data_IF_540530660529
#
_entry.id   IF_540530660529
#
_cell.length_a   1.000
_cell.length_b   1.000
_cell.length_c   1.000
_cell.angle_alpha   90.00
_cell.angle_beta   90.00
_cell.angle_gamma   90.00
#
_symmetry.space_group_name_H-M   'P 1'
#
loop_
_entity.id
_entity.type
_entity.pdbx_description
1 polymer ?
#
# COMPACT_ATOMS: atom_id res chain seq x y z
N UNK A 1 15.34 -9.70 -1.55
CA UNK A 1 15.07 -10.68 -2.20
C UNK A 1 13.15 -9.99 -2.58
N UNK A 2 13.08 -9.87 -3.85
CA UNK A 2 11.75 -9.33 -4.01
C UNK A 2 10.61 -10.26 -3.86
N UNK A 3 9.42 -9.76 -2.45
CA UNK A 3 8.45 -10.35 -2.17
C UNK A 3 7.68 -9.72 -1.36
N UNK A 4 6.65 -9.49 -0.87
CA UNK A 4 5.77 -8.72 0.03
C UNK A 4 6.43 -9.07 1.57
N UNK A 5 6.53 -8.38 2.71
CA UNK A 5 6.62 -8.87 4.34
C UNK A 5 5.71 -9.41 4.12
N UNK A 6 4.31 -9.42 4.07
CA UNK A 6 3.00 -9.46 4.53
C UNK A 6 1.82 -9.65 3.50
N UNK A 7 1.23 -10.47 3.73
CA UNK A 7 -0.39 -10.39 2.74
C UNK A 7 -1.30 -9.58 3.57
N UNK A 8 -2.43 -9.19 3.10
CA UNK A 8 -3.62 -8.98 4.28
C UNK A 8 -4.34 -8.58 3.02
N UNK A 9 -5.53 -9.27 3.79
CA UNK A 9 -7.19 -8.59 3.00
C UNK A 9 -7.16 -7.62 2.52
N UNK A 10 -7.08 -6.70 3.66
CA UNK A 10 -7.65 -5.36 3.43
C UNK A 10 -6.43 -4.55 3.89
N UNK A 11 -6.29 -3.50 3.39
CA UNK A 11 -5.36 -2.41 4.44
C UNK A 11 -6.00 -1.91 6.06
N UNK A 12 -6.75 -1.89 5.90
CA UNK A 12 -7.76 -2.00 7.24
C UNK A 12 -7.51 -2.63 8.41
N UNK A 13 -7.04 -4.03 8.21
CA UNK A 13 -6.77 -4.82 9.30
C UNK A 13 -5.39 -4.80 9.48
N UNK A 14 -4.75 -3.65 9.08
CA UNK A 14 -3.38 -2.89 10.05
C UNK A 14 -4.11 -2.44 10.95
N UNK A 15 -3.80 -2.82 12.32
CA UNK A 15 -4.13 -2.22 13.90
C UNK A 15 -2.92 -1.27 13.93
N UNK A 16 -3.13 -0.49 14.91
CA UNK A 16 -2.36 0.42 15.57
C UNK A 16 -0.94 0.19 16.41
N UNK A 17 -1.49 -1.21 17.02
CA UNK A 17 -0.89 -1.89 17.90
C UNK A 17 0.07 -2.87 17.08
N UNK A 18 0.00 -3.31 15.71
CA UNK A 18 0.95 -4.02 15.08
C UNK A 18 1.76 -2.87 14.43
N UNK A 19 1.26 -1.43 13.83
CA UNK A 19 2.50 -0.88 13.56
C UNK A 19 3.63 -0.25 14.33
N UNK A 20 3.07 -0.13 15.91
CA UNK A 20 3.41 0.17 16.77
C UNK A 20 4.93 -0.90 16.93
N UNK A 21 4.55 -2.20 17.22
CA UNK A 21 5.53 -3.30 17.81
C UNK A 21 6.68 -3.15 16.18
N UNK A 22 5.82 -2.84 14.89
CA UNK A 22 7.06 -3.16 13.98
C UNK A 22 7.98 -1.36 13.51
N UNK A 23 7.58 -0.88 14.52
CA UNK A 23 8.25 0.71 14.90
C UNK A 23 7.93 1.38 13.45
N UNK A 24 7.20 1.33 12.99
CA UNK A 24 5.96 2.28 11.66
C UNK A 24 5.76 3.13 12.25
N UNK A 25 5.70 4.67 11.70
CA UNK A 25 5.11 6.00 11.83
C UNK A 25 4.78 6.40 10.77
N UNK A 26 5.13 5.97 9.27
CA UNK A 26 4.19 6.29 8.32
C UNK A 26 3.75 4.97 7.33
N UNK A 27 2.95 5.30 6.80
CA UNK A 27 2.36 4.15 5.73
C UNK A 27 2.51 4.89 4.39
N UNK A 28 2.96 4.29 3.07
CA UNK A 28 2.89 4.68 1.81
C UNK A 28 1.87 4.01 1.30
N UNK A 29 0.99 4.54 0.59
CA UNK A 29 -0.54 3.60 0.28
C UNK A 29 -0.44 3.33 -0.86
N UNK A 30 -0.85 2.74 -2.24
CA UNK A 30 -1.14 2.91 -2.88
C UNK A 30 -2.96 3.05 -3.17
N UNK A 31 -3.29 3.98 -4.45
CA UNK A 31 -4.69 4.21 -3.84
C UNK A 31 -5.64 3.32 -4.83
N UNK A 32 -5.38 3.46 -5.53
CA UNK A 32 -6.48 2.36 -6.99
C UNK A 32 -6.45 0.99 -6.17
N UNK A 33 -7.83 0.38 -5.95
CA UNK A 33 -8.10 -0.52 -5.71
C UNK A 33 -6.99 -1.47 -4.11
N UNK A 34 -6.20 -0.54 -3.44
CA UNK A 34 -5.63 -0.37 -2.32
C UNK A 34 -6.66 0.06 -0.96
N UNK A 35 -6.41 1.62 -1.20
CA UNK A 35 -7.21 2.61 -0.47
C UNK A 35 -8.64 2.95 -0.70
N UNK A 36 -8.98 2.96 -2.18
CA UNK A 36 -10.45 3.43 -2.67
C UNK A 36 -10.43 1.97 -3.56
N UNK A 37 -11.83 1.74 -4.47
CA UNK A 37 -12.14 1.16 -5.47
C UNK A 37 -11.46 2.35 -6.91
N UNK A 38 -10.54 1.55 -7.97
CA UNK A 38 -10.17 2.52 -8.72
C UNK A 38 -11.41 3.21 -9.60
N UNK A 39 -12.58 3.05 -9.85
CA UNK A 39 -13.46 3.67 -10.44
C UNK A 39 -14.58 4.75 -9.22
N UNK A 40 -14.42 4.74 -8.34
CA UNK A 40 -14.89 6.04 -7.03
C UNK A 40 -14.05 6.42 -6.37
N UNK A 41 -14.77 7.50 -5.91
CA UNK A 41 -14.41 8.50 -5.02
C UNK A 41 -14.92 7.97 -3.70
N UNK A 42 -15.70 6.77 -3.56
CA UNK A 42 -16.71 7.20 -2.31
C UNK A 42 -15.52 6.14 -1.71
N UNK A 43 -15.90 6.74 -0.09
CA UNK A 43 -15.07 5.81 0.67
C UNK A 43 -16.31 5.06 1.72
N UNK A 44 -16.05 4.00 2.38
CA UNK A 44 -16.76 3.66 3.60
C UNK A 44 -16.20 4.46 4.70
N UNK A 45 -17.30 3.90 5.85
CA UNK A 45 -16.79 4.66 7.38
C UNK A 45 -16.06 4.62 7.87
N UNK A 46 -15.60 3.13 7.84
CA UNK A 46 -14.62 1.84 8.33
C UNK A 46 -13.15 2.41 7.68
N UNK A 47 -13.15 2.71 6.63
CA UNK A 47 -11.69 3.34 6.42
C UNK A 47 -11.72 4.62 6.97
N UNK A 48 -12.55 5.60 6.95
CA UNK A 48 -12.37 7.22 7.28
C UNK A 48 -12.23 6.60 9.04
N UNK A 49 -12.64 5.36 9.84
CA UNK A 49 -12.44 5.43 10.92
C UNK A 49 -11.00 4.68 11.20
N UNK A 50 -10.58 3.84 10.56
CA UNK A 50 -9.32 3.27 10.42
C UNK A 50 -8.11 4.78 10.39
N UNK A 51 -8.30 5.63 9.12
CA UNK A 51 -7.45 6.62 8.93
C UNK A 51 -7.40 7.49 9.83
N UNK A 52 -8.47 8.23 10.60
CA UNK A 52 -8.50 8.68 11.89
C UNK A 52 -7.81 7.96 13.03
N UNK A 53 -7.66 6.92 13.26
CA UNK A 53 -7.37 5.96 14.36
C UNK A 53 -5.80 5.96 14.22
N UNK A 54 -5.04 6.16 13.16
CA UNK A 54 -3.84 6.09 12.37
C UNK A 54 -2.84 7.95 12.82
N UNK A 55 -3.91 8.62 12.30
CA UNK A 55 -3.45 10.44 12.62
C UNK A 55 -4.08 10.46 14.15
N UNK A 56 -4.66 9.87 14.75
CA UNK A 56 -4.54 10.11 16.31
C UNK A 56 -3.28 9.53 17.66
N UNK A 57 -2.93 8.03 16.63
CA UNK A 57 -1.65 7.59 17.18
C UNK A 57 0.00 7.64 16.47
N UNK A 58 -0.52 9.20 16.13
CA UNK A 58 0.57 9.87 14.94
C UNK A 58 1.56 8.93 13.90
N UNK A 59 0.77 8.09 13.36
CA UNK A 59 0.93 7.58 12.13
C UNK A 59 -0.12 8.03 11.33
N UNK A 60 1.47 8.55 10.25
CA UNK A 60 0.99 9.27 9.15
C UNK A 60 0.42 8.18 7.57
N UNK A 61 -0.14 8.61 7.11
CA UNK A 61 -0.98 7.66 5.55
C UNK A 61 -0.42 8.50 4.70
N UNK A 62 0.20 8.43 3.77
CA UNK A 62 0.12 9.44 2.83
C UNK A 62 0.00 8.12 1.50
N UNK A 63 -0.48 8.67 0.73
CA UNK A 63 -1.35 8.36 -1.05
C UNK A 63 0.31 8.28 -1.46
N UNK A 64 0.98 7.11 -2.34
CA UNK A 64 1.60 7.12 -3.12
C UNK A 64 1.19 6.67 -4.68
N UNK A 65 0.73 7.62 -5.92
CA UNK A 65 -0.17 7.08 -7.04
C UNK A 65 0.45 7.58 -8.05
N UNK A 66 0.45 6.74 -9.00
CA UNK A 66 0.99 7.10 -10.55
C UNK A 66 -0.10 8.15 -11.34
N UNK A 67 -1.10 8.31 -10.49
CA UNK A 67 -2.22 9.40 -11.15
C UNK A 67 -1.63 11.01 -11.19
N UNK A 68 -2.92 11.77 -11.70
CA UNK A 68 -2.18 12.87 -11.39
C UNK A 68 -3.08 13.48 -10.13
N UNK A 69 -2.00 14.33 -9.53
CA UNK A 69 -2.26 15.25 -8.30
C UNK A 69 -3.82 15.30 -8.27
N UNK A 70 -4.51 16.25 -9.45
CA UNK A 70 -6.14 16.28 -9.13
C UNK A 70 -6.88 15.02 -9.55
N UNK A 71 -6.74 14.24 -9.62
CA UNK A 71 -7.26 12.83 -9.26
C UNK A 71 -7.25 12.09 -8.30
N UNK A 72 -6.11 12.39 -7.53
CA UNK A 72 -5.46 12.05 -6.24
C UNK A 72 -6.51 12.96 -5.32
N UNK A 73 -6.16 13.81 -5.18
CA UNK A 73 -7.06 15.25 -4.43
C UNK A 73 -8.31 14.99 -4.68
N UNK A 74 -9.05 14.80 -5.61
CA UNK A 74 -11.02 14.64 -5.79
C UNK A 74 -10.42 13.42 -5.00
N UNK A 75 -10.11 12.15 -5.28
CA UNK A 75 -10.23 10.89 -4.32
C UNK A 75 -10.14 11.36 -2.55
N UNK A 76 -9.50 11.89 -2.24
CA UNK A 76 -9.09 11.62 -1.35
C UNK A 76 -9.29 13.06 -0.36
N UNK A 77 -10.34 13.83 -0.97
CA UNK A 77 -10.39 15.09 -0.05
C UNK A 77 -10.85 15.95 1.32
N UNK A 78 -11.54 14.55 1.56
CA UNK A 78 -12.58 14.60 3.25
C UNK A 78 -11.29 13.75 3.95
N UNK A 79 -10.27 13.56 3.33
CA UNK A 79 -9.31 12.12 4.40
C UNK A 79 -8.28 12.75 4.77
N UNK A 80 -7.84 12.40 6.16
CA UNK A 80 -6.45 13.23 6.66
C UNK A 80 -5.14 12.57 6.09
N UNK A 81 -5.11 12.11 5.04
CA UNK A 81 -4.13 12.02 4.32
C UNK A 81 -3.27 12.86 3.53
N UNK A 82 -1.69 12.61 3.34
CA UNK A 82 -0.65 13.28 2.95
C UNK A 82 -0.91 12.85 0.71
N UNK A 83 -0.09 13.61 -0.22
CA UNK A 83 -0.36 13.02 -1.50
C UNK A 83 0.73 13.15 -2.35
N UNK A 84 1.38 11.92 -2.24
CA UNK A 84 2.59 12.01 -3.96
C UNK A 84 2.07 11.85 -4.77
N UNK A 85 1.78 12.58 -5.70
CA UNK A 85 0.95 12.11 -6.99
C UNK A 85 2.27 11.78 -8.13
N UNK A 86 2.43 11.22 -9.20
CA UNK A 86 2.89 10.69 -10.66
C UNK A 86 4.25 10.32 -9.87
N UNK A 87 3.82 8.76 -9.25
CA UNK A 87 4.89 8.74 -8.51
C UNK A 87 6.21 7.86 -9.40
N UNK A 88 5.35 7.20 -10.75
CA UNK A 88 5.87 6.39 -11.86
C UNK A 88 6.68 5.39 -11.19
N UNK A 89 5.68 4.76 -10.56
CA UNK A 89 5.93 3.47 -9.87
C UNK A 89 5.91 2.33 -11.19
N UNK A 90 6.88 1.15 -11.28
CA UNK A 90 7.43 0.60 -9.56
C UNK A 90 9.27 1.09 -9.74
N UNK A 91 9.42 2.63 -10.07
CA UNK A 91 10.77 2.84 -10.09
C UNK A 91 10.34 3.73 -8.98
N UNK A 92 11.71 3.57 -7.77
CA UNK A 92 11.26 4.18 -6.40
C UNK A 92 11.78 5.55 -6.37
N UNK A 93 12.38 6.20 -7.38
CA UNK A 93 12.95 7.09 -7.57
C UNK A 93 12.33 8.41 -6.70
N UNK A 94 10.80 8.83 -6.49
CA UNK A 94 9.73 9.62 -6.27
C UNK A 94 9.66 9.25 -4.91
N UNK A 95 9.81 8.12 -4.54
CA UNK A 95 9.17 7.38 -3.25
C UNK A 95 10.58 7.57 -1.95
N UNK A 96 11.97 7.56 -2.71
CA UNK A 96 13.47 7.81 -1.90
C UNK A 96 13.68 8.93 -2.01
N UNK A 97 13.05 9.96 -3.18
CA UNK A 97 13.40 11.66 -2.95
C UNK A 97 12.19 11.90 -1.61
N UNK A 98 11.24 11.89 -1.79
CA UNK A 98 10.42 11.87 -0.72
C UNK A 98 10.83 11.75 0.98
N UNK A 99 11.27 10.20 1.04
CA UNK A 99 12.35 9.67 2.45
C UNK A 99 13.22 10.49 2.62
N UNK A 100 14.23 10.89 1.36
CA UNK A 100 15.06 11.63 2.10
C UNK A 100 14.64 13.51 2.38
N UNK A 101 14.02 13.78 1.58
CA UNK A 101 13.59 15.44 1.69
C UNK A 101 12.53 15.41 3.23
N UNK A 102 12.03 14.81 3.55
CA UNK A 102 10.86 14.80 4.94
C UNK A 102 12.48 13.75 6.09
N UNK A 103 13.80 13.11 5.85
CA UNK A 103 14.60 12.95 6.82
C UNK A 103 13.58 11.68 7.31
N UNK A 104 13.08 10.45 6.71
CA UNK A 104 12.21 9.93 7.61
C UNK A 104 12.78 8.42 7.33
N UNK A 105 13.27 7.74 8.50
CA UNK A 105 13.62 6.50 8.23
C UNK A 105 13.21 5.58 7.76
N UNK A 106 13.83 4.53 6.49
CA UNK A 106 13.16 4.04 6.25
C UNK A 106 12.66 3.08 6.34
N UNK A 107 13.47 2.30 8.16
CA UNK A 107 12.54 1.62 8.98
C UNK A 107 11.44 1.20 9.69
N UNK A 108 10.86 3.00 9.53
CA UNK A 108 9.64 3.13 10.21
C UNK A 108 8.36 3.24 9.36
N UNK A 109 8.86 3.01 7.12
CA UNK A 109 7.98 3.44 7.10
C UNK A 109 7.23 1.71 6.58
N UNK A 110 6.43 1.91 6.23
CA UNK A 110 5.35 0.43 5.49
C UNK A 110 4.99 0.88 4.22
N UNK A 111 4.80 0.45 3.06
CA UNK A 111 4.79 0.69 1.97
C UNK A 111 3.23 -0.46 1.59
N UNK A 112 1.90 -0.22 1.48
CA UNK A 112 0.95 -0.83 1.01
C UNK A 112 0.41 -1.23 -0.78
N UNK A 113 0.09 -1.88 -1.18
CA UNK A 113 -0.66 -1.82 -1.91
C UNK A 113 -0.83 -3.35 -2.49
N UNK A 114 -1.54 -2.79 -3.76
CA UNK A 114 -2.41 -4.29 -4.05
C UNK A 114 -1.64 -5.10 -5.57
N UNK A 115 -0.37 -3.96 -6.26
CA UNK A 115 0.24 -4.98 -7.38
C UNK A 115 1.48 -5.10 -6.79
N UNK A 116 2.07 -6.74 -7.19
CA UNK A 116 3.19 -7.12 -6.95
C UNK A 116 4.16 -6.52 -7.58
N UNK A 117 4.34 -6.37 -8.86
CA UNK A 117 5.23 -5.82 -10.03
C UNK A 117 5.21 -3.99 -9.80
N UNK A 118 4.14 -3.45 -8.96
CA UNK A 118 4.27 -1.90 -8.47
C UNK A 118 4.51 -2.15 -7.56
N UNK A 119 3.66 -2.15 -6.37
CA UNK A 119 4.34 -1.31 -5.54
C UNK A 119 5.08 -2.48 -4.74
N UNK A 120 4.61 -3.53 -4.24
CA UNK A 120 5.41 -4.41 -4.10
C UNK A 120 7.55 -4.45 -4.94
N UNK A 121 7.45 -4.09 -5.63
CA UNK A 121 8.08 -4.10 -6.03
C UNK A 121 9.02 -2.20 -6.17
N UNK A 122 7.87 -1.18 -6.18
CA UNK A 122 8.58 0.35 -5.64
C UNK A 122 9.46 -0.09 -4.08
N UNK A 123 8.11 -0.65 -3.27
CA UNK A 123 8.54 -0.90 -1.67
C UNK A 123 9.75 -1.25 -1.55
N UNK A 124 10.63 -2.08 -2.20
CA UNK A 124 11.64 -3.37 -2.06
C UNK A 124 12.72 -2.90 -3.00
N UNK A 125 12.73 -2.08 -3.87
CA UNK A 125 13.80 -1.19 -4.70
C UNK A 125 13.97 -0.33 -3.58
N UNK A 126 13.10 0.33 -3.13
CA UNK A 126 13.02 1.52 -1.84
C UNK A 126 13.78 1.02 -0.21
N UNK A 127 13.90 -0.03 -0.64
CA UNK A 127 14.20 -0.53 1.02
C UNK A 127 13.43 -0.62 2.11
N UNK A 128 11.95 -0.62 1.51
CA UNK A 128 10.97 -0.84 2.23
C UNK A 128 10.42 -1.89 2.74
N UNK A 129 9.19 -2.03 4.13
CA UNK A 129 8.49 -3.17 4.41
C UNK A 129 7.36 -2.97 3.73
N UNK A 130 6.91 -4.34 2.90
CA UNK A 130 6.19 -4.14 2.09
C UNK A 130 4.81 -4.94 2.61
N UNK A 131 3.77 -4.64 2.51
CA UNK A 131 2.12 -5.23 2.30
C UNK A 131 1.73 -5.35 1.06
N UNK A 132 1.16 -6.41 0.79
CA UNK A 132 0.48 -6.83 -0.45
C UNK A 132 -1.01 -7.05 0.30
N UNK A 133 -1.68 -6.31 -0.49
CA UNK A 133 -3.12 -6.32 0.06
C UNK A 133 -4.30 -7.05 -1.71
N UNK A 134 -5.23 -7.68 -1.19
CA UNK A 134 -6.30 -7.93 -1.95
C UNK A 134 -7.02 -6.71 -2.59
N UNK A 135 -6.65 -6.47 -3.72
CA UNK A 135 -7.79 -5.39 -4.76
C UNK A 135 -9.04 -5.19 -3.93
N UNK A 136 -9.26 -4.13 -3.94
CA UNK A 136 -10.70 -3.97 -3.61
C UNK A 136 -12.11 -4.44 -4.33
N UNK A 137 -11.88 -4.24 -5.65
CA UNK A 137 -12.49 -4.73 -6.68
C UNK A 137 -12.02 -5.47 -7.73
N UNK A 138 -12.40 -6.45 -8.45
CA UNK A 138 -12.25 -7.38 -9.36
C UNK A 138 -11.84 -6.78 -10.99
N UNK A 139 -12.14 -5.65 -10.93
CA UNK A 139 -12.21 -5.00 -11.88
C UNK A 139 -10.95 -3.87 -11.57
N UNK A 140 -9.97 -3.35 -12.99
CA UNK A 140 -8.92 -2.54 -13.10
C UNK A 140 -9.38 -1.82 -14.33
N UNK A 141 -8.49 -0.75 -14.22
CA UNK A 141 -7.67 0.36 -15.53
C UNK A 141 -7.29 -0.68 -16.39
N UNK A 142 -7.54 0.09 -17.73
CA UNK A 142 -7.19 -0.90 -18.95
C UNK A 142 -5.70 -1.38 -18.71
N UNK A 143 -4.94 -0.37 -18.66
CA UNK A 143 -3.30 -0.77 -18.42
C UNK A 143 -2.71 -1.95 -16.94
N UNK A 144 -3.47 -1.20 -15.98
CA UNK A 144 -3.80 -2.35 -15.29
C UNK A 144 -3.94 -4.00 -14.98
N UNK A 145 -5.07 -4.10 -16.03
CA UNK A 145 -5.71 -5.34 -16.39
C UNK A 145 -4.57 -5.94 -17.00
N UNK A 146 -3.53 -5.84 -17.79
CA UNK A 146 -2.51 -6.20 -18.69
C UNK A 146 -1.31 -6.71 -17.51
N UNK A 147 -0.99 -5.48 -16.80
CA UNK A 147 -0.35 -6.02 -15.40
C UNK A 147 -0.55 -7.10 -14.53
N UNK A 148 -1.53 -6.94 -14.19
CA UNK A 148 -2.32 -8.41 -13.03
C UNK A 148 -2.44 -9.51 -14.46
N UNK A 149 -2.15 -9.79 -15.26
CA UNK A 149 -2.05 -10.82 -16.21
C UNK A 149 -0.91 -11.66 -15.93
N UNK A 150 0.35 -10.33 -15.95
CA UNK A 150 1.82 -11.09 -15.80
C UNK A 150 1.88 -11.05 -14.20
N UNK A 151 1.16 -10.58 -13.38
CA UNK A 151 1.85 -10.29 -11.67
C UNK A 151 0.76 -11.89 -11.43
N UNK A 152 0.22 -12.65 -11.89
CA UNK A 152 -0.43 -13.93 -11.34
C UNK A 152 -0.08 -15.09 -11.11
N UNK A 153 0.96 -15.49 -12.00
CA UNK A 153 1.70 -16.47 -12.24
C UNK A 153 3.45 -15.99 -11.27
N UNK A 154 3.76 -14.34 -11.06
CA UNK A 154 4.54 -14.45 -10.33
C UNK A 154 4.12 -14.72 -8.58
N UNK A 155 3.22 -13.89 -8.28
CA UNK A 155 2.54 -14.02 -6.84
C UNK A 155 2.31 -15.72 -6.70
N UNK A 156 1.84 -16.52 -7.58
CA UNK A 156 2.11 -17.82 -7.17
C UNK A 156 3.02 -18.69 -7.28
N UNK A 157 4.11 -18.06 -7.89
CA UNK A 157 5.30 -18.48 -7.76
C UNK A 157 6.21 -18.70 -6.58
N UNK A 158 6.03 -17.26 -6.11
CA UNK A 158 6.45 -16.89 -4.98
C UNK A 158 5.17 -17.29 -3.70
N UNK A 159 4.75 -18.14 -3.72
CA UNK A 159 3.13 -18.55 -2.82
C UNK A 159 4.05 -19.92 -2.58
N UNK A 160 4.41 -20.50 -3.65
CA UNK A 160 5.45 -21.82 -3.82
C UNK A 160 6.13 -21.89 -2.98
N UNK A 161 6.89 -21.08 -3.24
CA UNK A 161 8.61 -20.94 -2.46
C UNK A 161 8.58 -20.63 -1.19
N UNK A 162 7.29 -19.57 -0.78
CA UNK A 162 7.55 -19.06 0.61
C UNK A 162 6.46 -19.22 0.94
N UNK A 163 6.01 -20.72 2.02
CA UNK A 163 4.52 -21.07 2.73
C UNK A 163 4.03 -20.12 3.44
N UNK A 164 5.05 -19.04 4.19
CA UNK A 164 4.58 -17.98 4.85
C UNK A 164 3.72 -17.08 4.17
N UNK A 165 3.82 -16.87 2.83
CA UNK A 165 2.95 -15.81 1.67
C UNK A 165 1.57 -16.60 1.61
N UNK A 166 0.55 -16.44 2.59
CA UNK A 166 -0.88 -16.51 2.33
C UNK A 166 -1.68 -15.22 2.86
N UNK A 167 -2.70 -15.24 2.28
CA UNK A 167 -3.41 -13.84 3.10
C UNK A 167 -4.11 -14.13 4.26
N UNK A 168 -3.95 -12.76 4.81
CA UNK A 168 -4.05 -12.99 6.39
C UNK A 168 -5.42 -11.28 6.75
N UNK A 169 -5.92 -11.51 7.93
CA UNK A 169 -6.65 -10.72 8.49
C UNK A 169 -6.31 -10.25 9.45
N UNK A 170 -5.27 -10.64 9.78
CA UNK A 170 -4.33 -9.95 11.16
C UNK A 170 -2.90 -9.93 11.05
N UNK A 171 -2.28 -9.00 10.94
CA UNK A 171 -0.65 -9.00 11.10
C UNK A 171 -0.07 -10.32 11.97
N UNK A 172 -1.18 -10.11 13.45
CA UNK A 172 -0.97 -11.33 14.27
C UNK A 172 -1.24 -12.66 13.72
N UNK A 173 -1.98 -12.79 12.89
CA UNK A 173 -2.85 -14.53 12.71
C UNK A 173 -1.37 -14.92 12.65
N UNK A 174 -1.52 -16.21 13.42
CA UNK A 174 0.19 -17.60 13.37
C UNK A 174 -0.92 -18.55 12.99
N UNK A 175 -0.82 -18.66 11.68
CA UNK A 175 -1.34 -20.70 11.42
C UNK A 175 0.07 -21.25 11.75
#
# INVERSE_FOLDING_TARGET
>A
MFKPYIMLDKITDLTVEDLQELHITKIMTDLDNTLLPWNSNEYDLSLRKWLNQMAQNNIEVMIVSNNSYERVEKAVKDLPVSIVARAVKPLPFVIMKHIKEENIDPKNVLFVGDQVMTDVLAGNMANLKTVLVKPLVQTDAKKTRINRFFERPILKAMQKRDKNLYWKDSLNDRR
#
